data_IF_345798929306
#
_entry.id   IF_345798929306
#
_cell.length_a   1.000
_cell.length_b   1.000
_cell.length_c   1.000
_cell.angle_alpha   90.00
_cell.angle_beta   90.00
_cell.angle_gamma   90.00
#
_symmetry.space_group_name_H-M   'P 1'
#
loop_
_entity.id
_entity.type
_entity.pdbx_description
1 polymer ?
#
# COMPACT_ATOMS: atom_id res chain seq x y z
N UNK A 1 -11.35 -27.35 26.29
CA UNK A 1 -11.33 -25.68 26.98
C UNK A 1 -10.83 -25.01 25.60
N UNK A 2 -10.82 -25.99 24.26
CA UNK A 2 -10.45 -25.19 23.27
C UNK A 2 -12.03 -24.78 22.51
N UNK A 3 -12.98 -25.49 23.09
CA UNK A 3 -13.93 -26.44 22.66
C UNK A 3 -15.62 -25.17 22.12
N UNK A 4 -14.91 -24.32 23.07
CA UNK A 4 -16.40 -23.34 22.91
C UNK A 4 -16.34 -21.50 22.21
N UNK A 5 -15.38 -21.78 21.14
CA UNK A 5 -15.30 -20.23 20.50
C UNK A 5 -15.32 -20.52 19.16
N UNK A 6 -16.61 -20.04 18.42
CA UNK A 6 -16.49 -19.81 17.38
C UNK A 6 -15.56 -18.89 16.67
N UNK A 7 -14.49 -19.43 15.79
CA UNK A 7 -13.59 -18.66 14.56
C UNK A 7 -14.09 -17.79 13.56
N UNK A 8 -13.41 -16.18 13.66
CA UNK A 8 -13.99 -15.39 13.09
C UNK A 8 -12.94 -15.78 11.74
N UNK A 9 -11.58 -15.55 11.71
CA UNK A 9 -10.72 -15.65 10.98
C UNK A 9 -9.54 -16.11 11.45
N UNK A 10 -8.83 -16.50 10.44
CA UNK A 10 -7.85 -17.55 10.68
C UNK A 10 -6.75 -17.44 9.54
N UNK A 11 -5.44 -17.01 9.50
CA UNK A 11 -4.58 -16.82 8.79
C UNK A 11 -3.82 -18.17 8.31
N UNK A 12 -4.06 -18.62 8.78
CA UNK A 12 -3.24 -20.24 8.53
C UNK A 12 -4.20 -21.78 7.54
N UNK A 13 -5.68 -20.94 7.35
CA UNK A 13 -6.84 -21.60 6.58
C UNK A 13 -6.27 -20.78 5.43
N UNK A 14 -6.63 -21.63 4.06
CA UNK A 14 -7.23 -21.03 2.72
C UNK A 14 -8.18 -20.45 2.68
N UNK A 15 -8.53 -19.78 1.98
CA UNK A 15 -9.74 -19.65 1.23
C UNK A 15 -10.68 -20.48 0.94
N UNK A 16 -11.83 -20.72 1.32
CA UNK A 16 -12.27 -19.43 1.57
C UNK A 16 -12.57 -18.94 3.51
N UNK A 17 -11.79 -20.64 4.26
CA UNK A 17 -11.83 -20.14 5.51
C UNK A 17 -10.92 -19.50 6.11
N UNK A 18 -10.07 -18.55 5.43
CA UNK A 18 -9.15 -18.10 5.66
C UNK A 18 -8.62 -17.18 4.96
N UNK A 19 -7.10 -16.10 5.15
CA UNK A 19 -6.48 -16.09 4.53
C UNK A 19 -5.24 -16.76 3.45
N UNK A 20 -4.31 -17.85 3.99
CA UNK A 20 -3.94 -18.69 3.75
C UNK A 20 -2.13 -18.74 3.33
N UNK A 21 -2.21 -16.94 3.95
CA UNK A 21 -0.70 -16.65 4.35
C UNK A 21 -0.71 -15.89 5.58
N UNK A 22 0.55 -16.05 6.08
CA UNK A 22 0.61 -14.27 7.09
C UNK A 22 0.85 -13.13 6.91
N UNK A 23 -0.18 -12.63 8.18
CA UNK A 23 -0.58 -10.89 7.75
C UNK A 23 0.91 -10.00 7.99
N UNK A 24 1.16 -9.02 6.97
CA UNK A 24 1.96 -8.00 7.60
C UNK A 24 1.55 -6.89 8.14
N UNK A 25 1.61 -6.32 9.26
CA UNK A 25 1.38 -5.55 10.26
C UNK A 25 2.45 -4.43 9.90
N UNK A 26 2.40 -2.90 9.72
CA UNK A 26 3.13 -1.84 9.28
C UNK A 26 2.85 -0.92 10.59
N UNK A 27 3.59 -0.98 12.03
CA UNK A 27 3.63 -0.15 12.79
C UNK A 27 3.67 1.87 11.78
N UNK A 28 2.67 2.30 13.11
CA UNK A 28 2.45 3.71 13.08
C UNK A 28 1.26 3.90 11.69
N UNK A 29 0.55 3.36 10.57
CA UNK A 29 0.17 3.53 10.14
C UNK A 29 -1.36 3.51 10.36
N UNK A 30 -2.08 5.01 10.30
CA UNK A 30 -3.69 5.34 10.99
C UNK A 30 -4.70 4.40 10.48
N UNK A 31 -4.84 3.15 9.50
CA UNK A 31 -5.13 2.24 9.59
C UNK A 31 -5.38 0.72 9.70
N UNK A 32 -4.74 0.22 10.39
CA UNK A 32 -5.01 -0.59 11.44
C UNK A 32 -5.08 -0.43 13.15
N UNK A 33 -5.83 -1.55 13.12
CA UNK A 33 -6.31 -1.78 14.89
C UNK A 33 -5.14 -1.12 15.40
N UNK A 34 -4.93 -0.45 16.73
CA UNK A 34 -4.25 0.08 17.32
C UNK A 34 -3.66 -0.93 18.41
N UNK A 35 -4.87 -1.39 18.70
CA UNK A 35 -4.78 -2.63 19.95
C UNK A 35 -3.85 -3.98 19.28
N UNK A 36 -4.19 -4.13 18.05
CA UNK A 36 -2.86 -5.14 17.72
C UNK A 36 -1.75 -4.65 17.66
N UNK A 37 -1.26 -3.22 17.45
CA UNK A 37 0.41 -2.90 17.50
C UNK A 37 1.12 -3.23 19.03
N UNK A 38 -0.11 -2.91 20.01
CA UNK A 38 0.44 -3.00 21.34
C UNK A 38 0.51 -4.45 22.16
N UNK A 39 -0.74 -5.65 21.15
CA UNK A 39 -0.09 -6.69 21.72
C UNK A 39 1.07 -7.62 21.12
N UNK A 40 1.33 -6.94 19.63
CA UNK A 40 2.55 -7.28 18.96
C UNK A 40 3.91 -7.39 19.31
N UNK A 41 4.05 -5.92 20.22
CA UNK A 41 4.77 -4.97 20.59
C UNK A 41 5.22 -6.35 21.99
N UNK A 42 4.56 -6.58 22.66
CA UNK A 42 4.74 -7.06 24.15
C UNK A 42 5.46 -8.42 23.51
N UNK A 43 5.35 -9.17 22.50
CA UNK A 43 5.54 -10.47 22.26
C UNK A 43 7.31 -10.89 21.70
N UNK A 44 7.75 -11.87 22.16
CA UNK A 44 9.11 -12.28 21.52
C UNK A 44 8.85 -12.87 19.88
N UNK A 45 10.03 -12.69 19.15
CA UNK A 45 9.75 -13.83 18.26
C UNK A 45 9.70 -15.09 18.20
N UNK A 46 8.79 -15.53 17.33
CA UNK A 46 8.75 -17.02 17.37
C UNK A 46 7.43 -17.39 18.56
N UNK A 47 6.85 -16.77 19.04
CA UNK A 47 6.05 -16.26 20.55
C UNK A 47 4.94 -16.54 19.83
N UNK A 48 3.78 -17.45 20.51
CA UNK A 48 2.20 -17.70 20.15
C UNK A 48 1.55 -17.35 21.66
N UNK A 49 0.97 -16.22 21.25
CA UNK A 49 0.62 -15.45 22.94
C UNK A 49 -1.58 -15.44 22.62
N UNK A 50 -1.81 -15.52 23.23
CA UNK A 50 -3.23 -14.88 23.53
C UNK A 50 -3.68 -13.84 24.01
N UNK A 51 -4.85 -13.20 22.85
CA UNK A 51 -4.85 -12.04 23.97
C UNK A 51 -6.53 -11.84 24.02
N UNK A 52 -7.21 -11.21 25.23
CA UNK A 52 -8.41 -10.95 24.86
C UNK A 52 -8.70 -9.55 25.17
N UNK A 53 -9.42 -9.31 24.17
CA UNK A 53 -9.33 -7.69 24.11
C UNK A 53 -10.69 -7.30 24.01
N UNK A 54 -11.54 -6.19 24.54
CA UNK A 54 -12.45 -5.55 24.80
C UNK A 54 -13.11 -5.05 23.71
N UNK A 55 -14.65 -4.77 23.85
CA UNK A 55 -14.68 -4.32 22.57
C UNK A 55 -15.05 -2.74 21.73
N UNK A 56 -14.57 -2.00 23.03
CA UNK A 56 -13.73 -0.33 23.02
C UNK A 56 -12.74 -0.37 22.19
N UNK A 57 -12.32 -1.77 21.98
CA UNK A 57 -10.71 -1.48 20.73
C UNK A 57 -11.13 -2.31 19.50
N UNK A 58 -12.38 -3.13 19.44
CA UNK A 58 -12.88 -3.82 18.06
C UNK A 58 -13.47 -3.08 17.15
N UNK A 59 -14.05 -1.70 17.42
CA UNK A 59 -15.12 -1.28 16.59
C UNK A 59 -14.52 -1.05 14.82
N UNK A 60 -13.02 -1.14 15.16
CA UNK A 60 -13.17 -1.20 13.65
C UNK A 60 -12.50 -2.29 13.01
N UNK A 61 -12.81 -3.60 13.94
CA UNK A 61 -12.46 -4.86 13.47
C UNK A 61 -13.43 -5.06 12.04
N UNK A 62 -14.84 -5.31 12.43
CA UNK A 62 -15.60 -5.93 11.15
C UNK A 62 -14.86 -5.40 9.86
N UNK A 63 -14.56 -4.41 9.66
CA UNK A 63 -14.38 -3.59 7.99
C UNK A 63 -12.79 -3.81 8.22
N UNK A 64 -11.70 -4.21 9.29
CA UNK A 64 -10.34 -4.84 8.83
C UNK A 64 -10.69 -5.77 8.60
N UNK A 65 -11.70 -6.80 8.73
CA UNK A 65 -11.76 -8.37 8.46
C UNK A 65 -11.68 -8.15 7.05
N UNK A 66 -13.43 -7.38 6.84
CA UNK A 66 -13.59 -7.40 5.81
C UNK A 66 -12.55 -7.35 4.34
N UNK A 67 -11.67 -6.24 4.87
CA UNK A 67 -10.51 -5.76 3.70
C UNK A 67 -9.56 -7.16 3.78
N UNK A 68 -9.18 -7.77 4.59
CA UNK A 68 -8.19 -8.59 4.82
C UNK A 68 -9.00 -10.23 3.80
N UNK A 69 -10.05 -10.30 4.21
CA UNK A 69 -11.24 -11.30 3.13
C UNK A 69 -11.17 -10.78 1.67
N UNK A 70 -11.22 -9.78 1.45
CA UNK A 70 -11.63 -9.30 0.07
C UNK A 70 -10.22 -9.18 -0.39
N UNK A 71 -9.33 -9.24 0.05
CA UNK A 71 -7.60 -9.59 -0.62
C UNK A 71 -7.41 -11.08 -0.71
N UNK A 72 -8.00 -11.47 0.32
CA UNK A 72 -7.50 -13.04 -0.09
C UNK A 72 -8.20 -13.92 -0.69
N UNK A 73 -9.48 -13.57 -1.07
CA UNK A 73 -10.57 -14.18 -2.32
C UNK A 73 -9.87 -13.67 -3.81
N UNK A 74 -9.47 -15.07 -3.94
CA UNK A 74 -8.68 -15.61 -5.86
C UNK A 74 -9.61 -14.13 -6.43
N UNK A 75 -9.42 -13.10 -7.25
CA UNK A 75 -9.80 -12.70 -8.47
C UNK A 75 -9.98 -13.90 -9.41
N UNK A 76 -11.24 -14.10 -9.94
CA UNK A 76 -11.45 -14.70 -10.81
C UNK A 76 -11.06 -14.02 -11.97
N UNK A 77 -10.33 -14.34 -12.93
CA UNK A 77 -9.28 -13.31 -14.46
C UNK A 77 -10.51 -12.94 -15.39
N UNK A 78 -11.88 -13.20 -14.91
CA UNK A 78 -12.45 -12.51 -16.04
C UNK A 78 -13.61 -12.21 -15.15
N UNK A 79 -13.77 -10.84 -15.34
CA UNK A 79 -14.97 -9.86 -14.94
C UNK A 79 -13.96 -8.60 -14.67
N UNK A 80 -13.82 -7.48 -15.23
CA UNK A 80 -12.68 -6.21 -15.21
C UNK A 80 -14.51 -5.46 -14.39
N UNK A 81 -14.37 -4.97 -13.26
CA UNK A 81 -14.81 -3.57 -12.76
C UNK A 81 -13.74 -3.70 -11.59
N UNK A 82 -13.03 -2.70 -11.90
CA UNK A 82 -12.40 -1.59 -11.15
C UNK A 82 -13.53 -0.72 -10.17
N UNK A 83 -14.40 -1.91 -9.14
CA UNK A 83 -15.02 -0.31 -7.66
C UNK A 83 -13.50 -0.79 -6.58
N UNK A 84 -12.45 0.05 -6.93
CA UNK A 84 -12.16 0.46 -5.59
C UNK A 84 -12.97 0.98 -4.55
N UNK A 85 -12.96 0.59 -3.76
CA UNK A 85 -14.60 0.10 -3.00
C UNK A 85 -14.32 1.71 -1.82
N UNK A 86 -14.36 2.85 -2.76
CA UNK A 86 -14.71 3.76 -1.80
C UNK A 86 -16.30 3.76 -1.52
N UNK A 87 -16.52 3.02 0.12
CA UNK A 87 -17.56 2.89 1.04
C UNK A 87 -18.60 4.07 0.88
N UNK A 88 -19.40 3.91 -0.52
CA UNK A 88 -20.45 5.25 0.02
C UNK A 88 -21.19 4.58 1.35
N UNK A 89 -21.99 5.61 1.48
CA UNK A 89 -22.84 5.37 2.79
C UNK A 89 -24.08 4.51 2.81
N UNK A 90 -24.63 4.31 1.48
CA UNK A 90 -25.44 3.27 0.47
C UNK A 90 -25.34 1.73 1.06
N UNK A 91 -23.53 1.63 0.94
CA UNK A 91 -23.00 -0.15 1.04
C UNK A 91 -22.84 -0.31 2.48
N UNK A 92 -23.12 0.64 3.94
CA UNK A 92 -23.36 0.00 4.95
C UNK A 92 -24.51 -0.47 5.28
N UNK A 93 -25.37 -0.11 4.12
CA UNK A 93 -27.05 -0.34 4.23
C UNK A 93 -27.01 -2.26 3.77
N UNK A 94 -26.23 -2.35 3.21
CA UNK A 94 -26.02 -4.01 2.28
C UNK A 94 -25.41 -5.10 3.49
N UNK A 95 -24.45 -4.20 4.43
CA UNK A 95 -23.76 -5.27 5.30
C UNK A 95 -22.49 -5.37 4.73
N UNK A 96 -21.04 -5.87 5.04
CA UNK A 96 -20.15 -6.72 4.89
C UNK A 96 -20.52 -7.82 3.41
N UNK A 97 -21.19 -8.52 3.32
CA UNK A 97 -21.05 -9.58 2.49
C UNK A 97 -20.91 -10.84 3.28
N UNK A 98 -20.30 -10.69 4.28
CA UNK A 98 -19.88 -11.99 5.27
C UNK A 98 -20.39 -12.22 6.52
N UNK A 99 -21.43 -13.40 6.64
CA UNK A 99 -22.40 -13.20 7.59
C UNK A 99 -22.04 -13.33 8.91
N UNK A 100 -20.82 -13.68 9.06
CA UNK A 100 -19.95 -13.70 10.97
C UNK A 100 -19.66 -11.89 11.21
N UNK A 101 -19.29 -11.62 9.76
CA UNK A 101 -18.66 -10.10 10.28
C UNK A 101 -20.13 -9.11 10.45
N UNK A 102 -21.18 -9.52 9.77
CA UNK A 102 -22.57 -8.96 9.99
C UNK A 102 -23.32 -9.04 11.37
N UNK A 103 -22.76 -10.63 11.96
CA UNK A 103 -23.58 -11.02 12.82
C UNK A 103 -22.47 -10.45 14.07
N UNK A 104 -21.36 -10.13 14.13
CA UNK A 104 -20.60 -9.37 14.96
C UNK A 104 -20.63 -8.34 14.78
N UNK A 105 -21.37 -7.33 13.63
CA UNK A 105 -21.24 -5.88 13.93
C UNK A 105 -23.42 -5.61 14.54
N UNK A 106 -23.73 -6.73 14.16
CA UNK A 106 -25.05 -6.51 14.75
C UNK A 106 -25.01 -6.84 16.32
N UNK A 107 -24.11 -7.64 17.43
CA UNK A 107 -23.87 -8.16 18.09
C UNK A 107 -22.66 -7.98 18.55
N UNK A 108 -22.15 -6.74 18.79
CA UNK A 108 -20.87 -6.60 19.23
C UNK A 108 -20.31 -6.88 20.68
N UNK A 109 -19.29 -7.93 20.17
CA UNK A 109 -18.75 -8.65 21.57
C UNK A 109 -17.18 -8.36 21.57
N UNK A 110 -16.37 -8.62 22.75
CA UNK A 110 -14.83 -8.86 23.28
C UNK A 110 -14.78 -10.12 22.20
N UNK A 111 -13.33 -10.07 21.86
CA UNK A 111 -12.65 -10.88 20.96
C UNK A 111 -11.19 -11.52 21.47
N UNK A 112 -10.90 -12.83 21.33
CA UNK A 112 -9.82 -13.29 21.68
C UNK A 112 -9.17 -13.86 19.96
N UNK A 113 -7.32 -12.79 19.96
CA UNK A 113 -6.62 -13.36 19.47
C UNK A 113 -5.77 -13.98 19.36
N UNK A 114 -4.89 -14.73 19.24
CA UNK A 114 -4.23 -15.58 19.07
C UNK A 114 -3.20 -15.12 18.01
N UNK A 115 -1.92 -14.63 18.42
CA UNK A 115 -0.67 -13.93 17.27
C UNK A 115 -0.34 -15.11 17.71
N UNK A 116 0.80 -15.46 16.50
CA UNK A 116 2.05 -15.87 16.23
C UNK A 116 3.51 -15.10 15.31
N UNK A 117 3.86 -14.84 16.03
CA UNK A 117 4.89 -13.50 15.60
C UNK A 117 6.07 -13.89 14.67
N UNK A 118 5.76 -14.68 13.82
CA UNK A 118 7.00 -15.11 12.80
C UNK A 118 8.37 -14.11 12.67
N UNK A 119 8.18 -12.76 12.43
CA UNK A 119 9.30 -12.17 12.08
C UNK A 119 9.28 -10.53 12.73
N UNK A 120 9.97 -9.76 13.00
CA UNK A 120 9.70 -8.70 12.81
C UNK A 120 11.13 -7.73 11.91
N UNK A 121 11.18 -7.01 11.64
CA UNK A 121 11.97 -6.52 10.12
C UNK A 121 12.22 -5.01 10.99
N UNK A 122 13.25 -4.15 11.09
CA UNK A 122 13.54 -3.07 11.76
C UNK A 122 13.26 -1.89 10.22
N UNK A 123 12.57 -1.10 10.61
CA UNK A 123 12.73 0.36 9.51
C UNK A 123 14.04 0.39 8.51
N UNK A 124 15.57 0.21 9.55
CA UNK A 124 16.42 0.93 8.52
C UNK A 124 16.17 -0.69 7.04
N UNK A 125 15.86 -2.26 7.66
CA UNK A 125 16.15 -3.16 6.76
C UNK A 125 14.72 -3.01 5.81
N UNK A 126 13.93 -2.48 6.51
CA UNK A 126 12.98 -2.57 5.44
C UNK A 126 12.39 -1.26 4.03
N UNK A 127 12.97 -1.77 3.12
CA UNK A 127 12.21 -1.20 1.87
C UNK A 127 10.55 -0.91 1.49
N UNK A 128 10.25 -0.04 1.97
CA UNK A 128 8.74 0.13 2.01
C UNK A 128 8.33 0.37 0.73
N UNK A 129 7.49 -0.14 0.43
CA UNK A 129 6.87 -0.03 -1.53
C UNK A 129 6.23 1.43 -1.58
N UNK A 130 6.49 1.98 -2.43
CA UNK A 130 5.82 3.13 -2.92
C UNK A 130 4.37 3.53 -2.63
N UNK A 131 3.64 2.52 -2.06
CA UNK A 131 2.43 3.20 -1.94
C UNK A 131 2.13 3.16 -0.75
N UNK A 132 2.90 2.85 -0.13
CA UNK A 132 3.18 2.94 1.75
C UNK A 132 3.82 4.38 2.48
N UNK A 133 4.75 4.64 1.54
CA UNK A 133 4.91 6.06 1.93
C UNK A 133 4.02 7.09 1.78
N UNK A 134 4.25 8.37 2.68
CA UNK A 134 3.59 9.22 3.08
C UNK A 134 4.18 9.92 2.18
N UNK A 135 3.12 11.19 1.71
CA UNK A 135 3.64 12.53 0.69
C UNK A 135 4.69 13.24 0.64
N UNK A 136 4.69 13.52 2.39
CA UNK A 136 5.87 14.05 2.42
C UNK A 136 7.21 12.57 2.14
N UNK A 137 7.34 11.74 2.60
CA UNK A 137 8.39 10.59 2.64
C UNK A 137 8.52 10.36 1.39
N UNK A 138 8.11 10.26 0.35
CA UNK A 138 7.78 10.05 -0.93
C UNK A 138 8.31 11.51 -1.71
N UNK A 139 8.29 12.91 -1.20
CA UNK A 139 9.05 13.96 -1.70
C UNK A 139 10.55 13.66 -1.10
N UNK A 140 10.69 13.42 -0.28
CA UNK A 140 12.24 13.43 0.37
C UNK A 140 12.88 12.17 -0.15
N UNK A 141 12.34 11.16 -0.62
CA UNK A 141 12.90 9.71 -1.15
C UNK A 141 13.34 9.37 -2.52
N UNK A 142 12.68 10.95 -3.25
CA UNK A 142 12.44 10.93 -4.78
C UNK A 142 14.12 11.65 -4.97
N UNK A 143 14.35 12.35 -4.26
CA UNK A 143 16.16 13.26 -4.31
C UNK A 143 16.59 11.76 -4.11
N UNK A 144 16.90 11.02 -3.10
CA UNK A 144 17.78 9.82 -2.74
C UNK A 144 17.66 8.62 -3.95
N UNK A 145 16.51 8.41 -4.39
CA UNK A 145 16.25 7.62 -5.97
C UNK A 145 17.17 8.65 -6.73
N UNK A 146 17.11 9.49 -7.10
CA UNK A 146 17.50 9.77 -7.98
C UNK A 146 19.09 10.11 -8.04
N UNK A 147 19.68 10.12 -7.09
CA UNK A 147 20.99 10.36 -6.78
C UNK A 147 21.49 9.04 -6.68
N UNK A 148 20.90 7.97 -6.66
CA UNK A 148 21.30 6.26 -6.53
C UNK A 148 21.26 6.30 -7.87
N UNK A 149 20.44 6.29 -8.86
CA UNK A 149 20.17 6.64 -10.42
C UNK A 149 21.64 7.41 -10.80
N UNK A 150 22.24 8.26 -10.25
CA UNK A 150 23.48 9.15 -11.06
C UNK A 150 24.79 7.89 -10.38
N UNK A 151 24.62 7.32 -9.43
CA UNK A 151 25.87 6.67 -9.32
C UNK A 151 25.91 5.57 -9.99
N UNK A 152 24.66 4.64 -10.10
CA UNK A 152 24.82 3.50 -11.05
C UNK A 152 24.63 3.90 -12.22
N UNK A 153 24.49 5.05 -12.59
CA UNK A 153 24.68 5.72 -14.09
C UNK A 153 26.36 5.81 -14.19
N UNK A 154 26.95 6.25 -13.18
CA UNK A 154 28.49 6.36 -13.22
C UNK A 154 29.30 5.68 -12.96
N UNK A 155 28.88 3.85 -12.69
CA UNK A 155 28.99 2.79 -12.91
C UNK A 155 28.83 2.02 -14.00
N UNK A 156 28.39 2.80 -14.94
CA UNK A 156 27.47 2.35 -16.02
C UNK A 156 26.98 1.13 -16.11
N UNK A 157 26.22 1.29 -14.77
CA UNK A 157 24.93 -0.13 -14.60
C UNK A 157 23.84 0.74 -14.63
N UNK A 158 23.13 0.68 -16.53
CA UNK A 158 22.33 1.70 -17.08
C UNK A 158 21.11 1.29 -16.54
N UNK A 159 20.27 -0.58 -16.46
CA UNK A 159 19.67 -0.94 -16.27
C UNK A 159 18.54 -0.62 -14.97
N UNK A 160 19.81 -0.73 -14.12
CA UNK A 160 19.55 -0.63 -12.59
C UNK A 160 19.36 0.88 -12.62
N UNK A 161 20.33 1.92 -12.82
CA UNK A 161 19.65 3.40 -13.33
C UNK A 161 18.44 3.52 -13.51
N UNK A 162 18.20 3.21 -14.75
CA UNK A 162 17.20 3.45 -14.92
C UNK A 162 15.53 2.67 -14.38
N UNK A 163 15.77 1.97 -13.89
CA UNK A 163 15.08 1.24 -12.46
C UNK A 163 14.81 2.21 -11.56
N UNK A 164 15.83 2.87 -10.96
CA UNK A 164 15.82 3.61 -9.81
C UNK A 164 14.64 5.12 -10.47
N UNK A 165 15.73 5.62 -11.57
CA UNK A 165 14.26 6.90 -12.27
C UNK A 165 13.08 6.49 -12.32
N UNK A 166 12.53 5.71 -12.77
CA UNK A 166 11.49 4.84 -12.89
C UNK A 166 10.65 4.90 -11.57
N UNK A 167 11.12 4.24 -10.07
CA UNK A 167 10.57 4.73 -9.33
C UNK A 167 10.24 5.93 -8.92
N UNK A 168 11.45 6.81 -8.71
CA UNK A 168 11.42 8.21 -8.47
C UNK A 168 10.32 8.96 -9.41
N UNK A 169 10.14 8.83 -10.75
CA UNK A 169 8.73 8.78 -11.48
C UNK A 169 7.81 8.58 -10.96
N UNK A 170 6.95 7.67 -10.53
CA UNK A 170 5.98 6.99 -10.60
C UNK A 170 6.13 7.36 -9.18
N UNK A 171 6.79 7.86 -7.80
CA UNK A 171 5.86 8.63 -6.88
C UNK A 171 6.03 9.92 -6.96
N UNK A 172 6.47 10.47 -8.05
CA UNK A 172 6.44 12.07 -7.91
C UNK A 172 4.88 12.45 -8.45
N UNK A 173 4.32 11.06 -9.90
CA UNK A 173 3.20 10.85 -10.31
C UNK A 173 1.92 10.48 -9.45
N UNK A 174 2.23 9.92 -8.44
CA UNK A 174 1.28 9.52 -7.48
C UNK A 174 1.30 11.12 -6.92
N UNK A 175 2.10 12.23 -6.32
CA UNK A 175 2.16 13.49 -6.28
C UNK A 175 1.56 14.45 -7.28
N UNK A 176 1.27 14.39 -7.68
CA UNK A 176 0.71 15.21 -9.01
C UNK A 176 -0.11 15.00 -9.55
N UNK A 177 -0.35 13.74 -9.04
CA UNK A 177 -2.53 13.38 -8.97
C UNK A 177 -3.15 14.18 -7.86
N UNK A 178 -2.27 14.35 -6.42
CA UNK A 178 -3.22 15.44 -5.54
C UNK A 178 -3.01 16.31 -5.85
N UNK A 179 -2.58 16.99 -6.52
CA UNK A 179 -2.15 18.86 -6.73
C UNK A 179 -3.20 19.25 -7.84
N UNK A 180 -3.57 20.30 -7.73
CA UNK A 180 -4.54 21.27 -8.53
C UNK A 180 -3.15 21.72 -9.56
N UNK A 181 -3.43 21.68 -10.46
CA UNK A 181 -2.53 22.06 -12.21
C UNK A 181 -2.87 23.98 -12.24
N UNK A 182 -1.14 24.32 -11.49
CA UNK A 182 -1.37 25.95 -11.62
C UNK A 182 -1.03 26.52 -10.71
N UNK A 183 -0.80 25.63 -8.91
CA UNK A 183 -0.59 25.87 -8.04
C UNK A 183 0.95 25.72 -7.53
N UNK A 184 1.71 26.92 -6.62
CA UNK A 184 3.19 26.50 -6.75
C UNK A 184 3.32 25.21 -6.32
N UNK A 185 2.31 24.53 -5.15
CA UNK A 185 3.07 22.89 -5.35
C UNK A 185 2.76 22.23 -6.03
N UNK A 186 1.93 22.42 -7.05
CA UNK A 186 2.13 21.24 -8.37
C UNK A 186 3.24 21.85 -9.42
N UNK A 187 3.28 23.24 -9.22
CA UNK A 187 4.61 23.51 -10.61
C UNK A 187 6.20 23.12 -9.90
N UNK A 188 6.62 22.81 -8.68
CA UNK A 188 7.06 22.32 -7.82
C UNK A 188 7.07 21.50 -8.36
N UNK A 189 6.40 19.98 -7.97
CA UNK A 189 6.80 18.12 -8.18
C UNK A 189 6.34 18.60 -9.62
N UNK A 190 6.06 19.07 -11.07
CA UNK A 190 5.86 19.13 -12.67
C UNK A 190 7.52 19.68 -12.74
N UNK A 191 8.20 20.60 -11.94
CA UNK A 191 9.54 21.05 -12.57
C UNK A 191 10.49 19.67 -11.67
N UNK A 192 10.39 18.72 -10.62
CA UNK A 192 10.78 17.33 -10.31
C UNK A 192 10.64 16.22 -11.23
N UNK A 193 9.49 16.43 -12.01
CA UNK A 193 8.95 15.01 -13.04
C UNK A 193 9.62 15.11 -13.87
N UNK A 194 9.68 16.63 -14.70
CA UNK A 194 10.55 17.22 -15.72
C UNK A 194 11.87 16.66 -15.86
N UNK A 195 12.80 16.80 -14.56
CA UNK A 195 14.33 16.87 -14.30
C UNK A 195 14.16 14.90 -14.41
N UNK A 196 13.56 14.38 -13.80
CA UNK A 196 13.60 13.03 -14.13
C UNK A 196 13.05 12.38 -15.22
N UNK A 197 12.51 12.89 -16.19
CA UNK A 197 12.12 12.55 -17.38
C UNK A 197 13.59 13.21 -18.09
N UNK A 198 14.19 13.93 -17.97
CA UNK A 198 15.04 14.41 -19.05
C UNK A 198 16.42 13.77 -18.62
N UNK A 199 16.52 13.26 -17.04
CA UNK A 199 17.37 12.15 -17.20
C UNK A 199 17.30 10.82 -17.52
N UNK A 200 16.26 10.33 -17.50
CA UNK A 200 15.59 8.79 -18.34
C UNK A 200 16.15 9.57 -20.51
N UNK A 201 15.64 10.62 -20.38
CA UNK A 201 15.59 10.88 -22.22
C UNK A 201 16.98 10.78 -22.75
N UNK A 202 17.93 11.49 -21.97
CA UNK A 202 19.37 11.56 -22.25
C UNK A 202 20.22 10.22 -22.26
N UNK A 203 19.27 8.83 -21.44
CA UNK A 203 20.18 7.63 -21.25
C UNK A 203 19.51 6.86 -22.53
N UNK A 204 18.43 7.38 -23.18
CA UNK A 204 17.67 6.47 -24.03
C UNK A 204 18.15 6.73 -25.86
N UNK A 205 19.35 7.90 -25.22
CA UNK A 205 20.02 7.89 -27.11
C UNK A 205 21.18 7.64 -27.57
N UNK A 206 21.58 6.61 -26.52
CA UNK A 206 22.79 5.38 -26.48
C UNK A 206 22.54 4.38 -26.96
N UNK A 207 21.11 3.51 -26.54
CA UNK A 207 21.40 2.05 -26.61
C UNK A 207 19.93 1.30 -27.21
N UNK A 208 18.68 1.95 -27.93
CA UNK A 208 17.49 1.31 -27.39
C UNK A 208 16.98 2.05 -28.40
N UNK A 209 16.77 1.57 -30.12
CA UNK A 209 15.71 1.58 -30.37
C UNK A 209 14.58 0.56 -30.70
N UNK A 210 13.57 0.42 -29.42
CA UNK A 210 12.36 0.16 -28.92
C UNK A 210 12.01 -0.14 -27.42
N UNK A 211 11.17 1.07 -27.41
CA UNK A 211 10.11 0.88 -26.29
C UNK A 211 8.77 2.19 -26.93
N UNK A 212 8.22 1.24 -27.18
CA UNK A 212 6.67 2.54 -28.09
C UNK A 212 6.20 3.10 -26.74
N UNK A 213 5.45 4.60 -27.40
CA UNK A 213 4.41 5.27 -26.97
C UNK A 213 4.60 5.28 -25.19
N UNK A 214 5.19 6.87 -24.91
CA UNK A 214 4.01 7.38 -24.14
C UNK A 214 3.87 8.39 -24.42
N UNK A 215 2.51 8.47 -24.46
CA UNK A 215 1.34 9.89 -24.40
C UNK A 215 1.94 11.27 -23.72
N UNK A 216 2.52 11.74 -24.94
CA UNK A 216 3.10 13.20 -24.42
C UNK A 216 1.81 14.11 -24.94
N UNK A 217 0.44 14.33 -24.38
CA UNK A 217 -0.20 15.20 -24.30
C UNK A 217 0.50 16.48 -24.66
N UNK A 218 0.59 16.94 -26.25
CA UNK A 218 0.88 18.33 -26.73
C UNK A 218 0.72 19.77 -25.84
N UNK A 219 0.90 20.34 -24.82
CA UNK A 219 0.98 21.42 -24.63
C UNK A 219 2.10 22.46 -25.49
N UNK A 220 1.61 22.62 -26.60
CA UNK A 220 2.55 23.81 -27.52
C UNK A 220 1.71 24.86 -27.21
N UNK A 221 2.61 25.74 -25.80
CA UNK A 221 1.71 27.19 -26.18
C UNK A 221 1.76 28.00 -27.42
N UNK A 222 0.61 28.21 -27.40
CA UNK A 222 0.44 29.16 -28.64
C UNK A 222 0.76 30.55 -28.60
N UNK A 223 1.53 30.98 -29.01
CA UNK A 223 2.14 32.05 -29.42
C UNK A 223 1.52 32.53 -30.31
N UNK A 224 0.58 33.42 -30.06
CA UNK A 224 -0.30 34.32 -31.04
C UNK A 224 -0.14 35.27 -30.69
N UNK A 225 0.31 36.69 -31.77
CA UNK A 225 0.78 38.08 -31.68
C UNK A 225 -0.35 38.98 -31.21
#
# INVERSE_FOLDING_TARGET
LRDDYDVIDNTRRSWPGGYGKPLELIFGKKFQLPVFETCLRSMLVDEVSQFDIELSELCTYPMVSKKLRDLAKPHDKGHSHGHDSHMCAAALSAGTGYEELDELMRDPRPLRFIFHLLSVTQPEEYEAEGWQLTSEEKIQSVETLRLQGNELFSQKKYEEAIDKYREALGRLDTLILREKPGEPEWEELDRKVRYAFTSISTYNCWSCKRISLFFFSEYLPLLEF
#
